data_IF_607667912686
#
_entry.id   IF_607667912686
#
_cell.length_a   1.000
_cell.length_b   1.000
_cell.length_c   1.000
_cell.angle_alpha   90.00
_cell.angle_beta   90.00
_cell.angle_gamma   90.00
#
_symmetry.space_group_name_H-M   'P 1'
#
loop_
_entity.id
_entity.type
_entity.pdbx_description
1 polymer ?
#
# COMPACT_ATOMS: atom_id res chain seq x y z
N UNK A 1 10.98 -15.24 4.85
CA UNK A 1 10.91 -14.77 3.73
C UNK A 1 10.22 -14.94 2.30
N UNK A 2 9.34 -13.71 2.35
CA UNK A 2 8.81 -14.21 0.83
C UNK A 2 7.67 -12.78 0.85
N UNK A 3 8.46 -11.78 0.75
CA UNK A 3 7.95 -10.11 0.06
C UNK A 3 8.64 -9.58 -1.22
N UNK A 4 8.98 -10.17 -2.14
CA UNK A 4 10.31 -9.91 -2.50
C UNK A 4 8.95 -9.91 -4.17
N UNK A 5 7.87 -10.84 -4.66
CA UNK A 5 7.77 -10.75 -5.74
C UNK A 5 6.04 -9.88 -5.99
N UNK A 6 5.89 -9.13 -5.23
CA UNK A 6 5.19 -7.79 -5.65
C UNK A 6 5.34 -6.87 -5.78
N UNK A 7 6.36 -6.35 -5.36
CA UNK A 7 7.30 -4.80 -5.57
C UNK A 7 7.93 -4.98 -7.10
N UNK A 8 8.33 -5.93 -7.44
CA UNK A 8 8.93 -5.84 -8.79
C UNK A 8 7.84 -5.39 -10.39
N UNK A 9 6.80 -5.84 -9.98
CA UNK A 9 5.61 -5.21 -11.04
C UNK A 9 5.58 -3.86 -10.47
N UNK A 10 5.27 -2.89 -9.63
CA UNK A 10 5.49 -1.83 -9.04
C UNK A 10 6.41 -1.38 -9.95
N UNK A 11 7.50 -0.91 -9.95
CA UNK A 11 8.87 -0.07 -10.96
C UNK A 11 8.18 0.00 -12.62
N UNK A 12 7.40 -0.48 -13.01
CA UNK A 12 6.98 -0.81 -14.23
C UNK A 12 5.76 0.79 -14.99
N UNK A 13 5.16 0.80 -13.49
CA UNK A 13 3.54 2.13 -13.59
C UNK A 13 3.34 2.63 -12.36
N UNK A 14 4.01 3.82 -11.86
CA UNK A 14 3.50 4.41 -11.07
C UNK A 14 2.50 5.13 -10.81
N UNK A 15 1.81 5.08 -11.74
CA UNK A 15 0.29 5.06 -11.82
C UNK A 15 -0.59 4.29 -11.77
N UNK A 16 -0.41 3.05 -10.90
CA UNK A 16 -1.48 2.08 -11.14
C UNK A 16 -1.11 1.94 -9.74
N UNK A 17 -1.19 2.49 -8.98
CA UNK A 17 -1.22 2.41 -7.32
C UNK A 17 -2.51 2.97 -6.84
N UNK A 18 -3.10 2.21 -5.65
CA UNK A 18 -4.93 2.98 -5.14
C UNK A 18 -3.80 2.37 -3.04
N UNK A 19 -3.96 3.69 -3.20
CA UNK A 19 -3.54 3.45 -1.36
C UNK A 19 -4.88 3.99 -0.61
N UNK A 20 -5.33 2.90 0.04
CA UNK A 20 -6.35 3.45 1.01
C UNK A 20 -6.61 3.14 2.59
N UNK A 21 -7.36 3.39 3.35
CA UNK A 21 -7.27 3.32 4.92
C UNK A 21 -8.98 2.81 4.83
N UNK A 22 -8.78 1.61 6.20
CA UNK A 22 -10.12 1.15 6.47
C UNK A 22 -9.89 1.74 7.93
N UNK A 23 -10.76 1.50 8.82
CA UNK A 23 -11.23 1.27 10.43
C UNK A 23 -11.71 0.16 10.92
N UNK A 24 -10.82 -0.78 11.83
CA UNK A 24 -11.26 -1.87 12.34
C UNK A 24 -12.13 -1.48 13.13
N UNK A 25 -13.02 -2.51 13.61
CA UNK A 25 -13.33 -2.83 15.01
C UNK A 25 -13.25 -2.64 16.77
N UNK A 26 -11.50 -2.08 16.39
CA UNK A 26 -10.87 -1.86 17.67
C UNK A 26 -10.73 -0.23 17.43
N UNK A 27 -11.42 1.10 16.26
CA UNK A 27 -11.42 2.02 16.32
C UNK A 27 -9.47 2.69 15.64
N UNK A 28 -9.30 1.31 15.17
CA UNK A 28 -7.96 1.74 14.58
C UNK A 28 -7.89 1.30 13.18
N UNK A 29 -7.09 2.24 11.99
CA UNK A 29 -6.92 2.23 11.33
C UNK A 29 -6.03 1.03 10.69
N UNK A 30 -6.46 0.74 9.27
CA UNK A 30 -5.07 -0.34 8.65
C UNK A 30 -5.22 0.66 7.29
N UNK A 31 -4.12 0.07 6.82
CA UNK A 31 -3.78 0.77 5.01
C UNK A 31 -3.50 -0.36 4.32
N UNK A 32 -4.17 0.33 3.19
CA UNK A 32 -3.88 -1.34 1.78
C UNK A 32 -3.40 -0.76 1.25
N UNK A 33 -2.31 -1.05 -0.30
CA UNK A 33 -2.02 -0.73 -0.90
C UNK A 33 -2.18 -1.40 -2.19
N UNK A 34 -2.89 -1.18 -3.21
CA UNK A 34 -3.45 -1.88 -4.30
C UNK A 34 -2.81 -2.16 -5.56
N UNK A 35 -2.57 -2.59 -6.28
CA UNK A 35 -1.76 -2.24 -8.45
C UNK A 35 -3.57 -2.66 -8.98
N UNK A 36 -3.74 -1.56 -9.61
CA UNK A 36 -4.61 -1.07 -10.58
C UNK A 36 -4.49 -1.47 -11.71
N UNK A 37 -5.37 -1.97 -12.48
CA UNK A 37 -4.77 -2.04 -13.71
C UNK A 37 -6.56 -2.05 -14.56
N UNK A 38 -5.88 -0.90 -15.84
CA UNK A 38 -7.70 -0.47 -16.19
C UNK A 38 -8.57 0.08 -15.86
N UNK A 39 -8.15 0.93 -14.20
CA UNK A 39 -8.90 1.64 -13.35
C UNK A 39 -9.71 0.60 -12.41
N UNK A 40 -9.53 -0.74 -12.19
CA UNK A 40 -9.68 -1.60 -11.28
C UNK A 40 -8.49 -1.83 -10.74
N UNK A 41 -8.95 -2.21 -9.29
CA UNK A 41 -8.37 -3.19 -8.26
C UNK A 41 -7.57 -4.70 -9.46
N UNK A 42 -6.81 -4.70 -8.98
CA UNK A 42 -6.50 -6.21 -9.62
C UNK A 42 -5.81 -7.01 -8.84
N UNK A 43 -5.19 -6.27 -7.74
CA UNK A 43 -4.08 -7.29 -6.71
C UNK A 43 -4.17 -6.24 -5.85
N UNK A 44 -4.29 -6.79 -4.36
CA UNK A 44 -3.54 -6.45 -2.91
C UNK A 44 -2.55 -6.23 -3.17
N UNK A 45 -1.44 -5.57 -2.95
CA UNK A 45 0.41 -5.50 -2.51
C UNK A 45 0.80 -5.38 -1.09
N UNK A 46 0.09 -4.67 -0.69
CA UNK A 46 0.75 -4.56 0.75
C UNK A 46 -0.24 -4.24 1.56
N UNK A 47 -0.75 -4.35 3.20
CA UNK A 47 -1.47 -4.34 3.71
C UNK A 47 -0.56 -3.84 5.19
N UNK A 48 -1.54 -3.35 6.02
CA UNK A 48 -1.00 -2.75 7.68
C UNK A 48 -2.03 -3.74 8.37
N UNK A 49 -1.44 -4.20 9.98
CA UNK A 49 -2.55 -4.07 10.46
C UNK A 49 -3.43 -2.93 10.91
N UNK A 50 -3.97 -3.20 11.64
CA UNK A 50 -5.01 -2.00 12.51
C UNK A 50 -4.38 -1.41 13.30
N UNK A 51 -3.72 -0.67 13.11
CA UNK A 51 -2.74 -0.48 14.38
C UNK A 51 -2.48 1.35 14.45
N UNK A 52 -2.98 2.20 13.16
CA UNK A 52 -3.12 3.72 13.19
C UNK A 52 -4.07 4.04 14.13
N UNK A 53 -3.65 5.23 14.49
CA UNK A 53 -5.35 6.68 15.09
C UNK A 53 -6.19 7.17 14.34
N UNK A 54 -5.75 7.25 12.91
CA UNK A 54 -6.29 8.06 11.85
C UNK A 54 -5.78 7.07 10.14
N UNK A 55 -6.75 7.46 9.29
CA UNK A 55 -7.06 7.01 8.04
C UNK A 55 -5.63 8.15 7.24
N UNK A 56 -5.68 9.14 7.97
CA UNK A 56 -4.41 10.17 7.37
C UNK A 56 -3.13 9.75 7.36
N UNK A 57 -2.74 8.87 8.80
CA UNK A 57 -1.68 8.87 9.00
C UNK A 57 -1.31 7.14 8.28
N UNK A 58 -2.41 6.61 7.97
CA UNK A 58 -2.48 5.27 7.70
C UNK A 58 -1.62 5.24 6.35
N UNK A 59 -2.49 6.02 5.60
CA UNK A 59 -1.83 6.55 4.18
C UNK A 59 -0.87 6.91 4.02
N UNK A 60 -0.08 7.70 4.57
CA UNK A 60 0.58 8.99 4.54
C UNK A 60 1.87 7.55 4.71
N UNK A 61 1.54 6.78 5.96
CA UNK A 61 2.69 5.68 6.14
C UNK A 61 2.63 4.57 4.98
N UNK A 62 2.14 4.06 4.71
CA UNK A 62 1.82 3.30 3.19
C UNK A 62 2.77 4.23 1.98
N UNK A 63 2.87 5.39 1.91
CA UNK A 63 3.06 6.65 1.35
C UNK A 63 4.58 6.94 1.32
N UNK A 64 4.98 6.68 2.24
CA UNK A 64 6.53 6.42 2.76
C UNK A 64 7.30 5.57 2.16
N UNK A 65 6.22 4.22 2.47
CA UNK A 65 6.84 2.71 2.64
C UNK A 65 7.07 2.58 1.18
N UNK A 66 6.36 2.88 0.27
CA UNK A 66 5.79 3.12 -1.14
C UNK A 66 7.24 3.85 -1.78
N UNK A 67 7.53 5.15 -1.20
CA UNK A 67 8.61 5.98 -1.48
C UNK A 67 10.23 5.22 -1.27
N UNK A 68 10.21 4.42 -0.02
CA UNK A 68 11.36 3.26 0.32
C UNK A 68 11.82 2.67 -0.57
N UNK A 69 10.34 2.27 -0.96
CA UNK A 69 10.90 0.64 -2.12
C UNK A 69 10.94 1.06 -3.09
N UNK A 70 10.73 2.51 -3.72
CA UNK A 70 10.64 2.18 -4.88
C UNK A 70 12.40 3.12 -5.60
N UNK A 71 12.90 3.73 -4.01
CA UNK A 71 14.31 4.05 -4.40
C UNK A 71 15.46 2.81 -3.92
N UNK A 72 14.98 1.99 -3.27
CA UNK A 72 15.99 0.66 -3.08
C UNK A 72 16.66 -0.25 -4.42
N UNK A 73 15.54 0.11 -5.22
CA UNK A 73 14.86 -0.78 -6.31
C UNK A 73 15.38 -0.27 -7.59
N UNK A 74 15.94 1.13 -7.86
CA UNK A 74 15.98 2.15 -8.91
C UNK A 74 17.53 1.70 -9.08
#
# INVERSE_FOLDING_TARGET
>A
MTQLTALELAGNYPDNTLIASREAPNGKFAVFCYMMRDGEIHKLMLSSQPVFDSAEEAENYMHEVAKEVKQQYS
#
